data_IF_026017919254
#
_entry.id   IF_026017919254
#
_cell.length_a   1.000
_cell.length_b   1.000
_cell.length_c   1.000
_cell.angle_alpha   90.00
_cell.angle_beta   90.00
_cell.angle_gamma   90.00
#
_symmetry.space_group_name_H-M   'P 1'
#
loop_
_entity.id
_entity.type
_entity.pdbx_description
1 polymer ?
#
# COMPACT_ATOMS: atom_id res chain seq x y z
N UNK A 1 -16.08 -3.96 -12.62
CA UNK A 1 -16.22 -3.49 -11.63
C UNK A 1 -14.64 -4.02 -10.65
N UNK A 2 -14.24 -3.19 -10.31
CA UNK A 2 -12.78 -3.57 -9.61
C UNK A 2 -12.71 -3.56 -7.63
N UNK A 3 -13.64 -3.18 -7.49
CA UNK A 3 -13.72 -3.52 -6.34
C UNK A 3 -15.40 -4.19 -5.90
N UNK A 4 -15.50 -4.94 -4.78
CA UNK A 4 -16.27 -5.53 -4.13
C UNK A 4 -16.55 -4.48 -2.71
N UNK A 5 -17.75 -4.84 -2.17
CA UNK A 5 -18.02 -3.69 -1.06
C UNK A 5 -19.28 -4.44 -0.61
N UNK A 6 -19.11 -4.83 0.99
CA UNK A 6 -20.16 -5.75 1.54
C UNK A 6 -20.45 -4.50 2.93
N UNK A 7 -21.70 -4.39 3.47
CA UNK A 7 -22.39 -4.17 4.70
C UNK A 7 -22.51 -5.22 5.66
N UNK A 8 -21.56 -5.53 6.61
CA UNK A 8 -21.98 -6.21 7.35
C UNK A 8 -23.50 -5.84 8.28
N UNK A 9 -24.36 -7.71 8.44
CA UNK A 9 -25.22 -7.48 8.99
C UNK A 9 -25.87 -7.26 10.40
N UNK A 10 -24.40 -7.43 11.39
CA UNK A 10 -24.45 -7.04 12.55
C UNK A 10 -23.80 -5.48 13.17
N UNK A 11 -23.25 -4.93 11.73
CA UNK A 11 -22.99 -3.34 11.81
C UNK A 11 -22.83 -2.74 10.31
N UNK A 12 -23.87 -2.11 10.25
CA UNK A 12 -24.25 -1.12 8.58
C UNK A 12 -23.50 0.02 8.88
N UNK A 13 -22.92 0.63 9.78
CA UNK A 13 -21.72 1.58 10.05
C UNK A 13 -20.53 1.55 9.37
N UNK A 14 -20.21 0.17 9.06
CA UNK A 14 -18.94 -0.38 8.29
C UNK A 14 -19.16 -0.57 7.08
N UNK A 15 -18.33 -0.06 5.95
CA UNK A 15 -17.90 -0.92 5.03
C UNK A 15 -16.86 -1.77 4.06
N UNK A 16 -16.94 -3.02 4.38
CA UNK A 16 -15.76 -3.43 4.02
C UNK A 16 -15.61 -3.28 2.74
N UNK A 17 -14.25 -3.61 2.09
CA UNK A 17 -13.86 -3.18 0.80
C UNK A 17 -13.13 -4.12 0.66
N UNK A 18 -12.99 -5.08 -0.70
CA UNK A 18 -12.57 -5.89 -1.63
C UNK A 18 -11.85 -5.67 -2.33
N UNK A 19 -10.68 -6.43 -3.14
CA UNK A 19 -10.54 -6.45 -4.14
C UNK A 19 -11.43 -7.49 -5.22
N UNK A 20 -12.44 -7.25 -6.27
CA UNK A 20 -12.70 -8.38 -7.64
C UNK A 20 -11.61 -9.23 -8.07
N UNK A 21 -12.37 -10.36 -8.89
CA UNK A 21 -10.81 -10.92 -9.33
C UNK A 21 -10.34 -9.40 -10.44
N UNK A 22 -11.79 -9.03 -11.07
CA UNK A 22 -10.72 -8.27 -12.06
C UNK A 22 -10.30 -7.44 -11.74
N UNK A 23 -9.84 -6.28 -9.90
CA UNK A 23 -9.08 -5.51 -9.79
C UNK A 23 -8.15 -6.53 -9.62
N UNK A 24 -7.59 -7.85 -8.88
CA UNK A 24 -6.58 -8.80 -9.09
C UNK A 24 -5.39 -8.43 -10.21
N UNK A 25 -6.67 -9.01 -11.36
CA UNK A 25 -5.96 -9.28 -12.73
C UNK A 25 -5.43 -7.61 -12.75
N UNK A 26 -6.28 -6.70 -12.66
CA UNK A 26 -5.48 -5.38 -12.92
C UNK A 26 -4.40 -4.92 -12.14
N UNK A 27 -4.28 -5.02 -10.96
CA UNK A 27 -2.51 -5.35 -10.13
C UNK A 27 -1.48 -5.71 -11.05
N UNK A 28 -2.15 -6.93 -11.18
CA UNK A 28 -1.04 -7.75 -11.81
C UNK A 28 -0.35 -7.06 -13.39
N UNK A 29 -1.35 -6.31 -13.94
CA UNK A 29 -0.87 -5.55 -15.12
C UNK A 29 -0.09 -4.62 -14.86
N UNK A 30 0.08 -3.89 -13.77
CA UNK A 30 0.77 -2.81 -13.30
C UNK A 30 1.82 -3.04 -12.35
N UNK A 31 2.28 -4.31 -12.24
CA UNK A 31 3.20 -4.93 -11.55
C UNK A 31 4.49 -4.24 -11.75
N UNK A 32 4.80 -4.54 -13.57
CA UNK A 32 5.73 -4.52 -14.46
C UNK A 32 6.01 -2.48 -14.81
N UNK A 33 4.90 -2.19 -14.82
CA UNK A 33 4.76 -0.34 -15.07
C UNK A 33 5.27 0.31 -13.48
N UNK A 34 4.45 -0.11 -12.59
CA UNK A 34 4.94 0.12 -11.35
C UNK A 34 7.10 0.45 -11.08
N UNK A 35 7.37 -1.11 -11.13
CA UNK A 35 8.78 -1.47 -11.36
C UNK A 35 9.49 -0.30 -11.79
N UNK A 36 9.10 -0.26 -13.35
CA UNK A 36 9.85 0.44 -14.42
C UNK A 36 9.44 2.02 -13.95
N UNK A 37 8.55 2.45 -13.01
CA UNK A 37 8.61 3.96 -12.72
C UNK A 37 9.67 4.22 -11.61
N UNK A 38 9.52 3.21 -10.74
CA UNK A 38 10.29 3.05 -10.16
C UNK A 38 12.06 3.72 -10.17
N UNK A 39 12.23 2.34 -11.25
CA UNK A 39 13.50 2.61 -11.80
C UNK A 39 14.01 4.12 -12.48
N UNK A 40 13.15 3.99 -13.23
CA UNK A 40 13.36 5.41 -13.65
C UNK A 40 13.01 6.84 -12.65
N UNK A 41 12.36 6.39 -11.47
CA UNK A 41 12.82 7.55 -10.66
C UNK A 41 13.96 7.65 -9.24
N UNK A 42 14.21 6.11 -9.14
CA UNK A 42 15.31 6.08 -8.13
C UNK A 42 16.35 4.79 -8.29
N UNK A 43 16.18 4.53 -9.72
CA UNK A 43 17.15 3.69 -10.20
C UNK A 43 18.53 4.16 -10.52
N UNK A 44 19.03 5.38 -10.27
CA UNK A 44 20.17 5.92 -9.83
C UNK A 44 21.05 5.38 -8.33
N UNK A 45 20.11 5.21 -7.73
CA UNK A 45 20.38 5.25 -6.30
C UNK A 45 20.86 3.82 -6.29
N UNK A 46 21.99 3.32 -5.02
CA UNK A 46 22.79 2.02 -4.55
C UNK A 46 21.51 1.49 -3.92
N UNK A 47 21.80 0.10 -3.76
CA UNK A 47 20.74 -0.57 -2.96
C UNK A 47 21.23 0.22 -1.00
N UNK A 48 22.01 0.34 -0.94
CA UNK A 48 22.12 1.06 0.59
C UNK A 48 21.77 2.41 0.88
N UNK A 49 21.84 3.21 -0.47
CA UNK A 49 21.07 4.34 -0.23
C UNK A 49 19.38 4.30 -0.80
N UNK A 50 19.16 3.26 -1.50
CA UNK A 50 17.38 3.15 -1.30
C UNK A 50 17.08 2.77 0.22
N UNK A 51 18.06 1.15 0.96
CA UNK A 51 17.71 0.86 2.06
C UNK A 51 17.82 2.58 3.25
N UNK A 52 18.28 3.27 2.80
CA UNK A 52 18.73 4.07 3.93
C UNK A 52 17.40 5.28 3.60
N UNK A 53 17.26 5.38 2.40
CA UNK A 53 16.33 6.34 2.05
C UNK A 53 14.93 5.76 2.59
N UNK A 54 14.39 4.48 2.65
CA UNK A 54 13.25 3.51 3.45
C UNK A 54 13.16 3.84 4.99
N UNK A 55 14.57 3.91 5.32
CA UNK A 55 14.54 4.08 6.98
C UNK A 55 14.29 5.37 7.27
N UNK A 56 14.90 6.50 6.69
CA UNK A 56 14.45 7.78 6.55
C UNK A 56 12.90 8.01 6.66
N UNK A 57 12.64 7.66 5.49
CA UNK A 57 10.44 7.61 5.26
C UNK A 57 9.77 6.86 6.46
N UNK A 58 10.38 6.24 6.83
CA UNK A 58 9.90 4.96 7.72
C UNK A 58 9.84 6.21 9.13
N UNK A 59 11.16 6.10 9.69
CA UNK A 59 10.85 7.99 10.37
C UNK A 59 10.80 8.72 10.58
N UNK A 60 10.33 9.52 9.50
CA UNK A 60 9.30 10.84 9.07
C UNK A 60 7.39 10.25 9.44
N UNK A 61 7.21 9.13 9.58
CA UNK A 61 5.64 8.83 10.13
C UNK A 61 5.28 8.80 11.31
N UNK A 62 6.46 8.78 12.14
CA UNK A 62 6.82 8.79 13.36
C UNK A 62 5.77 9.96 14.07
N UNK A 63 5.92 11.31 13.39
CA UNK A 63 4.74 12.50 14.18
C UNK A 63 3.74 12.21 13.94
N UNK A 64 3.50 11.79 12.66
CA UNK A 64 1.98 11.87 12.61
C UNK A 64 1.69 10.33 12.63
N UNK A 65 1.76 8.71 12.75
CA UNK A 65 0.86 7.69 13.37
C UNK A 65 1.52 6.92 14.38
N UNK A 66 0.42 7.56 15.77
CA UNK A 66 0.60 6.80 16.82
C UNK A 66 0.96 5.08 16.40
N UNK A 67 1.80 5.10 17.38
CA UNK A 67 2.39 3.57 17.54
C UNK A 67 0.77 2.70 18.04
N UNK A 68 0.65 1.71 17.20
CA UNK A 68 -0.69 0.32 17.23
C UNK A 68 -1.59 1.49 16.53
N UNK A 69 -1.68 2.66 15.98
CA UNK A 69 -3.02 2.99 15.17
C UNK A 69 -3.60 2.36 14.19
N UNK A 70 -4.84 2.48 14.04
CA UNK A 70 -6.14 1.61 12.95
C UNK A 70 -5.48 1.29 11.86
N UNK A 71 -3.99 2.16 10.96
CA UNK A 71 -4.10 2.17 9.83
C UNK A 71 -2.79 1.64 9.60
N UNK A 72 -2.14 0.97 10.91
CA UNK A 72 -1.04 -0.26 10.65
C UNK A 72 -1.23 -1.76 10.05
N UNK A 73 -0.71 -2.72 9.68
CA UNK A 73 -1.42 -3.43 8.98
C UNK A 73 -1.43 -4.53 10.25
N UNK A 74 -2.03 -5.38 10.30
CA UNK A 74 -1.91 -6.30 11.51
C UNK A 74 -0.35 -7.19 11.36
N UNK A 75 -0.08 -7.41 12.65
CA UNK A 75 1.23 -8.29 12.53
C UNK A 75 0.86 -9.41 12.64
#
# INVERSE_FOLDING_TARGET
KLIERERPADNRRIVLIGLTPQGRDLLADLDDQVRACHARQLGHLSEDQLRKLIELLAAARAPHEEPGGHWLPPV
#
